data_IF_499729746248
#
_entry.id   IF_499729746248
#
_cell.length_a   1.000
_cell.length_b   1.000
_cell.length_c   1.000
_cell.angle_alpha   90.00
_cell.angle_beta   90.00
_cell.angle_gamma   90.00
#
_symmetry.space_group_name_H-M   'P 1'
#
loop_
_entity.id
_entity.type
_entity.pdbx_description
1 polymer ?
#
# COMPACT_ATOMS: atom_id res chain seq x y z
N UNK A 1 -55.94 -4.21 -9.91
CA UNK A 1 -54.68 -3.03 -9.75
C UNK A 1 -54.99 -2.47 -8.43
N UNK A 2 -56.39 -2.09 -8.41
CA UNK A 2 -56.55 -1.95 -6.92
C UNK A 2 -55.47 -2.49 -5.35
N UNK A 3 -55.63 -3.83 -5.40
CA UNK A 3 -54.67 -4.81 -4.68
C UNK A 3 -53.12 -4.93 -4.45
N UNK A 4 -52.99 -4.44 -6.00
CA UNK A 4 -51.00 -4.68 -5.96
C UNK A 4 -50.75 -3.17 -5.29
N UNK A 5 -51.23 -2.56 -5.44
CA UNK A 5 -51.20 -0.87 -5.29
C UNK A 5 -51.20 -0.83 -3.51
N UNK A 6 -52.12 -1.57 -2.91
CA UNK A 6 -52.52 -1.44 -1.54
C UNK A 6 -51.32 -2.46 -1.17
N UNK A 7 -50.96 -3.15 -1.67
CA UNK A 7 -50.11 -4.19 -1.00
C UNK A 7 -48.45 -3.41 -1.07
N UNK A 8 -48.20 -2.99 -2.42
CA UNK A 8 -46.91 -2.18 -2.00
C UNK A 8 -47.07 -0.91 -1.30
N UNK A 9 -47.66 -0.03 -0.88
CA UNK A 9 -48.08 0.78 0.06
C UNK A 9 -47.66 -0.10 1.83
N UNK A 10 -48.22 -0.86 2.23
CA UNK A 10 -47.98 -2.21 3.27
C UNK A 10 -46.21 -2.63 3.49
N UNK A 11 -45.76 -2.56 2.10
CA UNK A 11 -44.82 -3.45 2.19
C UNK A 11 -43.57 -1.63 1.97
N UNK A 12 -43.89 -0.66 1.49
CA UNK A 12 -43.02 0.94 2.22
C UNK A 12 -42.96 1.12 3.40
N UNK A 13 -44.46 0.69 4.41
CA UNK A 13 -44.44 0.86 6.02
C UNK A 13 -43.77 -0.39 6.64
N UNK A 14 -43.52 -1.55 6.07
CA UNK A 14 -42.54 -2.64 6.38
C UNK A 14 -41.14 -2.41 6.04
N UNK A 15 -40.86 -1.63 5.24
CA UNK A 15 -39.53 -1.14 4.37
C UNK A 15 -39.07 -0.11 5.58
N UNK A 16 -39.55 0.97 6.13
CA UNK A 16 -39.21 2.09 6.57
C UNK A 16 -39.48 1.46 8.29
N UNK A 17 -39.90 0.37 8.61
CA UNK A 17 -40.18 -0.24 9.83
C UNK A 17 -38.55 -0.91 10.18
N UNK A 18 -38.32 -1.70 9.31
CA UNK A 18 -36.91 -2.24 8.99
C UNK A 18 -36.49 -1.85 9.08
N UNK A 19 -36.02 -0.25 8.51
CA UNK A 19 -34.84 0.22 8.88
C UNK A 19 -34.73 1.12 10.28
N UNK A 20 -35.56 1.50 11.14
CA UNK A 20 -36.02 2.22 11.41
C UNK A 20 -35.71 1.04 12.98
N UNK A 21 -35.42 -0.01 13.10
CA UNK A 21 -34.92 -1.62 13.59
C UNK A 21 -33.62 -1.46 13.30
N UNK A 22 -32.82 -0.81 12.42
CA UNK A 22 -31.43 -1.52 12.08
C UNK A 22 -31.27 -2.03 11.05
N UNK A 23 -32.79 -2.96 10.65
CA UNK A 23 -32.55 -3.85 9.38
C UNK A 23 -32.44 -3.64 7.86
N UNK A 24 -31.29 -2.87 7.74
CA UNK A 24 -31.23 -2.76 6.61
C UNK A 24 -31.29 -3.46 5.10
N UNK A 25 -30.66 -4.16 5.44
CA UNK A 25 -31.43 -5.46 4.10
C UNK A 25 -32.82 -6.17 4.05
N UNK A 26 -33.09 -6.12 4.96
CA UNK A 26 -34.78 -6.44 5.21
C UNK A 26 -35.50 -4.93 4.41
N UNK A 27 -34.65 -3.70 4.60
CA UNK A 27 -35.69 -2.60 4.40
C UNK A 27 -35.55 -3.16 2.64
N UNK A 28 -34.03 -3.18 2.39
CA UNK A 28 -33.74 -3.01 1.01
C UNK A 28 -35.00 -4.15 0.07
N UNK A 29 -35.47 -5.25 0.74
CA UNK A 29 -36.13 -6.31 0.40
C UNK A 29 -37.42 -6.08 0.14
N UNK A 30 -37.62 -4.98 0.98
CA UNK A 30 -39.37 -4.93 1.33
C UNK A 30 -39.18 -3.71 0.20
N UNK A 31 -38.80 -2.50 0.34
CA UNK A 31 -38.47 -1.66 -0.95
C UNK A 31 -38.47 -1.98 -2.30
N UNK A 32 -37.98 -2.61 -2.12
CA UNK A 32 -37.32 -3.69 -3.65
C UNK A 32 -38.46 -4.48 -4.43
N UNK A 33 -39.23 -5.05 -3.03
CA UNK A 33 -40.70 -5.73 -3.71
C UNK A 33 -41.97 -4.77 -4.09
N UNK A 34 -42.04 -3.92 -3.08
CA UNK A 34 -43.07 -2.82 -3.25
C UNK A 34 -42.44 -1.83 -4.32
N UNK A 35 -41.19 -1.61 -4.98
CA UNK A 35 -41.04 -0.86 -6.29
C UNK A 35 -41.65 -2.49 -7.55
N UNK A 36 -41.16 -3.57 -7.19
CA UNK A 36 -41.66 -4.14 -8.70
C UNK A 36 -43.34 -4.14 -8.52
N UNK A 37 -44.21 -4.52 -7.53
CA UNK A 37 -45.50 -3.97 -8.02
C UNK A 37 -45.93 -3.45 -8.13
N UNK A 38 -45.41 -1.94 -7.90
CA UNK A 38 -45.84 -0.64 -7.94
C UNK A 38 -44.85 0.25 -8.57
N UNK A 39 -44.31 0.37 -9.58
CA UNK A 39 -43.25 1.24 -10.08
C UNK A 39 -43.13 2.48 -9.78
N UNK A 40 -44.43 2.98 -9.68
CA UNK A 40 -44.89 4.98 -9.26
C UNK A 40 -44.83 4.86 -7.34
N UNK A 41 -44.48 3.24 -7.27
CA UNK A 41 -44.42 4.28 -5.72
C UNK A 41 -43.31 4.85 -5.03
N UNK A 42 -43.65 6.06 -5.50
CA UNK A 42 -42.51 7.03 -5.05
C UNK A 42 -41.63 6.41 -4.01
N UNK A 43 -42.57 6.70 -2.03
CA UNK A 43 -41.86 6.13 -1.15
C UNK A 43 -40.96 5.15 -0.97
N UNK A 44 -40.84 3.58 -1.78
CA UNK A 44 -40.06 2.43 -1.99
C UNK A 44 -38.85 3.33 -2.76
N UNK A 45 -39.02 3.79 -4.28
CA UNK A 45 -37.90 4.80 -4.75
C UNK A 45 -36.76 5.24 -3.66
N UNK A 46 -37.65 6.64 -3.08
CA UNK A 46 -37.03 7.11 -2.11
C UNK A 46 -36.23 6.39 -1.25
N UNK A 47 -36.59 5.77 -0.54
CA UNK A 47 -36.02 4.72 0.44
C UNK A 47 -35.02 3.68 -0.23
N UNK A 48 -35.25 3.28 -1.39
CA UNK A 48 -33.96 2.41 -1.96
C UNK A 48 -32.78 3.52 -2.28
N UNK A 49 -33.03 4.64 -2.91
CA UNK A 49 -32.15 6.01 -3.12
C UNK A 49 -31.71 6.17 -1.78
N UNK A 50 -32.17 6.08 -0.68
CA UNK A 50 -31.88 6.94 0.62
C UNK A 50 -30.58 5.58 1.17
N UNK A 51 -30.82 4.27 1.23
CA UNK A 51 -30.20 3.15 1.61
C UNK A 51 -29.38 3.09 1.04
N UNK A 52 -29.07 3.16 -0.69
CA UNK A 52 -28.09 3.07 -1.13
C UNK A 52 -26.80 4.28 -1.45
N UNK A 53 -27.05 5.66 -1.21
CA UNK A 53 -26.42 6.87 -0.69
C UNK A 53 -25.97 6.87 0.54
N UNK A 54 -26.63 6.71 1.42
CA UNK A 54 -26.35 6.75 3.07
C UNK A 54 -25.74 5.05 3.63
N UNK A 55 -24.53 5.13 3.72
CA UNK A 55 -23.85 4.29 4.16
C UNK A 55 -24.43 4.00 5.94
N UNK A 56 -24.05 2.59 5.95
CA UNK A 56 -24.77 2.18 7.31
C UNK A 56 -23.79 2.57 8.63
N UNK A 57 -24.36 3.50 9.49
CA UNK A 57 -23.62 4.09 10.57
C UNK A 57 -22.66 2.93 11.30
N UNK A 58 -23.21 1.38 11.21
CA UNK A 58 -22.75 0.36 12.05
C UNK A 58 -22.47 -0.36 10.59
N UNK A 59 -21.19 -0.42 10.87
CA UNK A 59 -20.65 -1.87 9.26
C UNK A 59 -21.03 -3.41 9.54
N UNK A 60 -21.89 -3.89 8.54
CA UNK A 60 -22.29 -5.60 8.80
C UNK A 60 -21.15 -6.17 9.06
N UNK A 61 -20.92 -7.40 9.70
CA UNK A 61 -19.99 -8.08 10.01
C UNK A 61 -19.68 -8.29 8.54
N UNK A 62 -20.23 -9.00 7.96
CA UNK A 62 -20.39 -9.30 6.24
C UNK A 62 -19.13 -8.67 5.59
N UNK A 63 -19.87 -7.48 5.23
CA UNK A 63 -18.85 -6.45 4.85
C UNK A 63 -17.85 -6.02 5.44
N UNK A 64 -17.23 -6.29 6.63
CA UNK A 64 -16.26 -6.00 7.01
C UNK A 64 -15.14 -7.29 7.08
N UNK A 65 -15.49 -8.41 7.30
CA UNK A 65 -15.31 -9.86 6.25
C UNK A 65 -14.82 -9.43 5.01
N UNK A 66 -15.88 -8.93 4.08
CA UNK A 66 -15.13 -8.98 2.56
C UNK A 66 -14.03 -7.46 2.56
N UNK A 67 -14.19 -6.38 3.26
CA UNK A 67 -13.23 -5.39 3.14
C UNK A 67 -11.80 -6.09 3.81
N UNK A 68 -11.90 -6.94 4.76
CA UNK A 68 -10.61 -7.62 5.47
C UNK A 68 -10.14 -8.37 4.21
N UNK A 69 -10.72 -9.17 3.66
CA UNK A 69 -10.62 -9.89 2.92
C UNK A 69 -9.46 -9.55 1.31
N UNK A 70 -10.16 -8.19 0.98
CA UNK A 70 -9.37 -7.12 -0.09
C UNK A 70 -8.41 -6.41 0.26
N UNK A 71 -8.18 -6.15 1.49
CA UNK A 71 -7.24 -5.99 1.97
C UNK A 71 -6.12 -6.70 2.13
N UNK A 72 -6.35 -8.23 2.74
CA UNK A 72 -5.34 -9.25 3.05
C UNK A 72 -5.04 -10.06 0.98
N UNK A 73 -5.68 -9.50 0.43
CA UNK A 73 -5.47 -9.58 -0.76
C UNK A 73 -4.36 -8.47 -1.59
N UNK A 74 -4.78 -7.13 -1.45
CA UNK A 74 -3.42 -6.64 -1.33
C UNK A 74 -2.45 -6.39 -0.84
N UNK A 75 -2.22 -6.33 0.36
CA UNK A 75 -1.48 -7.13 0.79
C UNK A 75 -0.03 -8.39 0.40
N UNK A 76 -1.17 -9.53 0.04
CA UNK A 76 -0.19 -10.53 -0.81
C UNK A 76 0.51 -10.31 -2.03
N UNK A 77 -0.76 -9.28 -2.81
CA UNK A 77 0.24 -8.52 -4.20
C UNK A 77 1.26 -8.26 -4.00
N UNK A 78 1.30 -6.93 -3.09
CA UNK A 78 2.54 -6.02 -2.65
C UNK A 78 3.64 -7.39 -2.01
N UNK A 79 3.12 -7.82 -1.51
CA UNK A 79 4.26 -9.12 -0.50
C UNK A 79 5.09 -9.22 -2.06
N UNK A 80 4.50 -10.11 -3.35
CA UNK A 80 5.25 -10.74 -4.61
C UNK A 80 5.44 -9.53 -5.15
N UNK A 81 5.21 -8.59 -5.21
CA UNK A 81 6.12 -7.21 -5.89
C UNK A 81 6.97 -6.92 -5.27
N UNK A 82 7.20 -7.21 -4.00
CA UNK A 82 8.50 -7.04 -3.07
C UNK A 82 9.58 -8.37 -3.56
N UNK A 83 9.54 -9.18 -3.38
CA UNK A 83 10.30 -10.25 -3.89
C UNK A 83 11.59 -9.98 -4.91
N UNK A 84 11.29 -9.42 -5.61
CA UNK A 84 11.99 -9.28 -6.84
C UNK A 84 12.94 -8.09 -6.67
N UNK A 85 12.78 -7.45 -5.87
CA UNK A 85 13.78 -6.02 -5.41
C UNK A 85 14.28 -6.92 -4.46
N UNK A 86 14.08 -7.39 -3.52
CA UNK A 86 15.50 -8.59 -2.71
C UNK A 86 16.12 -9.66 -3.43
N UNK A 87 15.85 -9.71 -4.94
CA UNK A 87 16.11 -10.76 -5.54
C UNK A 87 17.30 -9.68 -6.03
N UNK A 88 16.98 -8.40 -6.55
CA UNK A 88 18.17 -7.88 -7.21
C UNK A 88 19.61 -7.30 -6.29
N UNK A 89 18.66 -6.56 -5.30
CA UNK A 89 19.53 -7.04 -4.32
C UNK A 89 20.86 -8.23 -4.04
N UNK A 90 20.20 -8.91 -4.20
CA UNK A 90 21.50 -10.25 -4.56
C UNK A 90 22.17 -10.46 -5.66
N UNK A 91 21.32 -9.95 -6.80
CA UNK A 91 21.77 -9.99 -8.79
C UNK A 91 22.92 -8.92 -8.83
N UNK A 92 23.04 -7.69 -7.32
CA UNK A 92 24.38 -7.03 -7.39
C UNK A 92 25.80 -7.58 -7.19
N UNK A 93 25.31 -8.91 -6.41
CA UNK A 93 26.74 -9.82 -5.98
C UNK A 93 28.13 -9.96 -7.34
N UNK A 94 27.41 -10.36 -8.39
CA UNK A 94 28.35 -10.44 -9.84
C UNK A 94 28.89 -9.14 -9.97
N UNK A 95 28.55 -8.05 -9.69
CA UNK A 95 28.84 -6.90 -9.78
C UNK A 95 29.78 -6.24 -8.78
N UNK A 96 29.47 -6.99 -7.95
CA UNK A 96 30.21 -6.50 -6.48
C UNK A 96 31.74 -7.31 -6.77
N UNK A 97 31.58 -8.65 -6.97
CA UNK A 97 33.25 -9.30 -7.19
C UNK A 97 33.43 -9.16 -8.70
N UNK A 98 33.18 -8.36 -9.32
CA UNK A 98 34.06 -7.95 -10.33
C UNK A 98 34.62 -6.70 -10.50
N UNK A 99 33.67 -5.60 -9.03
CA UNK A 99 34.49 -4.70 -8.56
C UNK A 99 35.93 -4.92 -7.47
N UNK A 100 35.78 -6.34 -6.94
CA UNK A 100 37.23 -6.76 -6.29
C UNK A 100 36.80 -6.60 -4.91
N UNK A 101 35.85 -8.03 -4.24
CA UNK A 101 35.84 -7.92 -3.12
C UNK A 101 36.78 -8.28 -1.66
N UNK A 102 37.12 -6.84 -1.21
CA UNK A 102 38.14 -7.12 -0.08
C UNK A 102 37.76 -8.06 0.81
N UNK A 103 36.57 -7.83 1.21
CA UNK A 103 35.83 -8.33 3.16
C UNK A 103 34.55 -9.49 2.31
N UNK A 104 34.47 -10.78 2.32
CA UNK A 104 33.25 -11.84 2.34
C UNK A 104 32.80 -11.47 3.31
N UNK A 105 32.77 -11.23 4.30
CA UNK A 105 32.03 -11.61 5.52
C UNK A 105 30.76 -10.25 5.41
N UNK A 106 30.71 -9.22 5.57
CA UNK A 106 29.28 -8.03 5.20
C UNK A 106 28.32 -8.74 3.99
N UNK A 107 29.30 -9.22 2.88
CA UNK A 107 28.71 -9.08 1.72
C UNK A 107 27.39 -10.56 1.80
N UNK A 108 28.23 -11.63 2.44
CA UNK A 108 27.94 -12.66 2.62
C UNK A 108 26.42 -12.66 3.95
N UNK A 109 26.37 -11.71 4.51
CA UNK A 109 25.43 -11.31 5.05
C UNK A 109 24.44 -10.94 4.68
N UNK A 110 25.06 -9.44 3.87
CA UNK A 110 23.51 -8.97 3.07
C UNK A 110 22.59 -9.77 2.37
N UNK A 111 23.30 -10.75 1.41
CA UNK A 111 22.89 -11.83 0.68
C UNK A 111 21.66 -11.99 1.56
N UNK A 112 22.50 -13.23 2.46
CA UNK A 112 21.62 -13.87 3.31
C UNK A 112 20.69 -13.50 4.12
N UNK A 113 20.44 -12.10 4.23
CA UNK A 113 19.42 -10.96 4.81
C UNK A 113 18.78 -10.93 3.79
N UNK A 114 18.82 -10.79 2.94
CA UNK A 114 18.26 -10.50 1.89
C UNK A 114 17.38 -11.57 1.10
N UNK A 115 17.94 -12.69 1.48
CA UNK A 115 17.14 -14.11 0.95
C UNK A 115 16.39 -13.91 2.22
N UNK A 116 16.53 -14.05 3.86
CA UNK A 116 15.65 -14.27 4.60
C UNK A 116 14.46 -12.98 4.58
N UNK A 117 14.56 -11.78 4.28
CA UNK A 117 13.51 -11.15 4.20
C UNK A 117 12.85 -11.52 2.48
N UNK A 118 13.39 -11.86 1.96
CA UNK A 118 12.30 -12.40 0.58
C UNK A 118 11.36 -13.79 0.52
N UNK A 119 12.48 -14.21 1.84
CA UNK A 119 11.09 -15.76 2.30
C UNK A 119 10.22 -15.35 3.48
N UNK A 120 10.83 -13.83 4.09
CA UNK A 120 9.80 -13.14 5.28
C UNK A 120 8.35 -12.54 4.35
N UNK A 121 8.60 -11.72 2.91
CA UNK A 121 7.82 -11.10 2.11
C UNK A 121 7.15 -12.71 1.72
N UNK A 122 7.66 -13.72 0.99
CA UNK A 122 7.18 -15.13 0.68
C UNK A 122 6.02 -15.49 1.86
N UNK A 123 6.30 -15.64 3.15
CA UNK A 123 5.54 -15.84 4.02
C UNK A 123 4.33 -15.11 4.33
N UNK A 124 4.43 -13.66 4.16
CA UNK A 124 3.50 -13.11 3.87
C UNK A 124 2.60 -12.60 2.92
N UNK A 125 2.99 -12.89 1.54
CA UNK A 125 1.82 -13.65 0.44
C UNK A 125 1.03 -15.01 1.05
N UNK A 126 1.90 -15.82 1.88
CA UNK A 126 0.91 -16.84 2.09
C UNK A 126 -0.19 -16.75 3.83
N UNK A 127 0.02 -15.70 4.40
CA UNK A 127 -0.69 -15.31 5.76
C UNK A 127 -0.83 -13.78 5.38
N UNK A 128 -1.30 -12.98 5.12
CA UNK A 128 -1.07 -11.82 4.99
C UNK A 128 -2.24 -11.35 6.27
N UNK A 129 -2.57 -11.91 6.66
CA UNK A 129 -3.23 -11.60 8.66
C UNK A 129 -1.95 -11.60 9.54
N UNK A 130 -1.28 -10.44 9.15
CA UNK A 130 -0.48 -10.39 10.51
C UNK A 130 -0.59 -9.52 11.38
N UNK A 131 -0.27 -9.37 12.71
CA UNK A 131 -0.20 -8.81 13.88
C UNK A 131 0.52 -7.09 13.46
N UNK A 132 -0.06 -6.30 13.91
CA UNK A 132 0.71 -4.81 14.10
C UNK A 132 2.51 -5.16 14.06
N UNK A 133 2.43 -5.95 15.49
CA UNK A 133 4.39 -6.38 16.06
C UNK A 133 4.88 -7.04 15.08
N UNK A 134 4.21 -7.90 13.96
CA UNK A 134 4.96 -8.51 13.04
C UNK A 134 5.50 -7.66 11.95
N UNK A 135 4.48 -6.63 11.72
CA UNK A 135 5.07 -5.56 10.27
C UNK A 135 5.58 -4.85 10.89
N UNK A 136 5.56 -4.30 12.17
CA UNK A 136 6.46 -3.36 12.67
C UNK A 136 8.06 -4.20 12.60
N UNK A 137 8.45 -5.63 13.32
CA UNK A 137 9.30 -6.37 12.76
C UNK A 137 9.57 -6.52 11.31
N UNK A 138 9.10 -6.43 10.50
CA UNK A 138 9.49 -6.14 9.09
C UNK A 138 9.89 -5.22 8.49
N UNK A 139 9.55 -4.23 9.07
CA UNK A 139 9.58 -2.77 8.97
C UNK A 139 11.27 -2.78 9.57
N UNK A 140 11.35 -3.25 10.64
CA UNK A 140 12.94 -2.69 11.27
C UNK A 140 13.96 -3.68 10.63
N UNK A 141 13.12 -4.91 9.78
CA UNK A 141 14.22 -5.52 9.08
C UNK A 141 14.63 -4.89 8.04
N UNK A 142 13.93 -4.21 7.22
CA UNK A 142 13.95 -3.36 6.20
C UNK A 142 15.08 -2.29 6.40
N UNK A 143 14.73 -2.02 7.53
CA UNK A 143 15.47 -0.81 8.30
C UNK A 143 16.84 -1.27 8.58
N UNK A 144 16.95 -2.26 8.88
CA UNK A 144 18.09 -3.18 8.76
C UNK A 144 19.04 -3.40 7.92
N UNK A 145 18.43 -3.99 6.75
CA UNK A 145 18.58 -4.16 5.65
C UNK A 145 19.68 -2.74 5.08
N UNK A 146 18.98 -1.57 5.05
CA UNK A 146 19.30 -0.22 4.40
C UNK A 146 20.55 0.17 5.20
N UNK A 147 20.92 -0.36 7.05
CA UNK A 147 21.85 -0.28 7.55
C UNK A 147 23.16 -1.12 6.85
N UNK A 148 22.53 -2.39 6.41
CA UNK A 148 24.33 -2.62 6.36
C UNK A 148 24.38 -2.21 4.48
N UNK A 149 23.35 -1.80 3.64
CA UNK A 149 23.57 -1.17 2.47
C UNK A 149 24.29 0.11 2.65
N UNK A 150 24.20 0.97 3.93
CA UNK A 150 24.26 2.02 3.93
C UNK A 150 26.12 1.79 3.93
N UNK A 151 26.31 0.80 5.33
CA UNK A 151 27.59 0.31 5.40
C UNK A 151 28.42 -0.06 4.51
N UNK A 152 28.00 -0.74 3.04
CA UNK A 152 29.23 -1.33 1.82
C UNK A 152 28.39 -0.47 0.91
N UNK A 153 27.80 0.88 0.29
CA UNK A 153 28.20 1.03 -0.24
C UNK A 153 27.97 2.94 -0.17
N UNK A 154 28.21 3.19 1.05
CA UNK A 154 27.98 4.73 1.94
C UNK A 154 26.82 4.82 2.23
N UNK A 155 26.23 5.96 2.82
CA UNK A 155 25.40 6.54 3.37
C UNK A 155 24.85 7.46 2.11
N UNK A 156 25.11 7.88 1.52
CA UNK A 156 24.94 9.24 0.35
C UNK A 156 25.22 8.89 -1.18
N UNK A 157 25.17 7.51 -1.80
CA UNK A 157 24.66 7.04 -2.92
C UNK A 157 23.74 6.49 -3.53
N UNK A 158 22.94 5.65 -3.30
CA UNK A 158 21.98 5.44 -4.42
C UNK A 158 21.14 4.92 -2.66
N UNK A 159 21.60 4.90 -1.24
CA UNK A 159 20.78 4.46 0.09
C UNK A 159 19.38 4.97 0.14
N UNK A 160 20.15 6.52 0.14
CA UNK A 160 18.84 7.58 -0.02
C UNK A 160 17.61 7.30 -0.59
N UNK A 161 17.71 6.78 -2.09
CA UNK A 161 16.34 6.84 -2.80
C UNK A 161 16.18 5.44 -2.53
N UNK A 162 16.63 4.53 -2.71
CA UNK A 162 16.30 3.15 -1.98
C UNK A 162 15.63 3.18 -0.68
N UNK A 163 15.70 4.08 0.41
CA UNK A 163 15.17 4.23 1.46
C UNK A 163 13.43 4.76 1.14
N UNK A 164 13.31 5.92 0.50
CA UNK A 164 12.10 6.14 -0.02
C UNK A 164 11.61 5.29 -0.88
N UNK A 165 12.15 4.51 -1.86
CA UNK A 165 11.19 3.35 -2.00
C UNK A 165 10.97 2.10 -1.76
N UNK A 166 11.87 2.08 -0.73
CA UNK A 166 11.39 0.94 1.07
C UNK A 166 9.82 1.12 1.27
N UNK A 167 10.32 2.37 1.78
CA UNK A 167 9.73 3.09 2.56
C UNK A 167 8.41 3.08 2.26
N UNK A 168 8.15 3.69 1.01
CA UNK A 168 6.76 3.87 -0.19
C UNK A 168 6.29 2.16 -0.48
N UNK A 169 7.41 1.16 -0.82
CA UNK A 169 6.93 0.16 -0.71
C UNK A 169 5.94 -0.48 0.71
N UNK A 170 6.55 -0.30 1.63
CA UNK A 170 5.89 -0.84 2.94
C UNK A 170 4.93 0.12 3.64
N UNK A 171 4.68 1.74 2.96
CA UNK A 171 3.78 2.07 3.22
C UNK A 171 2.17 1.89 2.66
N UNK A 172 2.18 0.77 2.03
CA UNK A 172 1.37 0.46 1.47
C UNK A 172 0.72 -0.82 2.40
N UNK A 173 1.09 -0.81 3.10
CA UNK A 173 0.39 -1.99 3.99
C UNK A 173 -0.36 -1.01 5.10
N UNK A 174 -1.70 -1.81 5.46
CA UNK A 174 -2.70 -1.35 6.18
C UNK A 174 -2.47 -0.86 7.41
N UNK A 175 -1.56 -1.60 8.15
CA UNK A 175 -1.02 -1.08 9.10
C UNK A 175 -0.20 0.22 8.93
N UNK A 176 0.45 0.21 8.70
CA UNK A 176 1.63 1.65 8.47
C UNK A 176 0.48 2.73 7.63
N UNK A 177 -0.55 2.47 6.69
CA UNK A 177 -1.40 3.34 6.35
C UNK A 177 -2.17 3.78 7.46
N UNK A 178 -2.56 3.67 8.75
CA UNK A 178 -2.77 3.91 10.28
C UNK A 178 -2.10 4.62 10.47
N UNK A 179 -0.76 4.00 10.53
CA UNK A 179 0.28 4.58 11.63
C UNK A 179 1.73 5.55 10.76
N UNK A 180 1.15 6.14 9.97
CA UNK A 180 2.53 6.58 8.71
C UNK A 180 3.87 7.27 9.68
N UNK A 181 3.46 8.13 10.76
CA UNK A 181 4.84 8.41 11.50
C UNK A 181 5.86 6.93 11.97
N UNK A 182 5.21 6.35 12.22
CA UNK A 182 6.00 5.02 13.33
C UNK A 182 6.81 4.17 11.72
N UNK A 183 6.33 4.53 10.91
CA UNK A 183 6.90 3.79 9.80
C UNK A 183 8.12 4.93 9.60
N UNK A 184 7.80 6.06 9.34
CA UNK A 184 9.03 7.37 8.98
C UNK A 184 10.37 7.40 9.99
N UNK A 185 9.62 7.00 11.29
CA UNK A 185 10.15 6.82 12.59
C UNK A 185 10.87 5.73 12.26
N UNK A 186 10.95 4.68 12.31
CA UNK A 186 11.95 3.25 11.81
C UNK A 186 12.59 3.57 10.85
N UNK A 187 12.39 3.93 9.50
CA UNK A 187 12.93 3.79 8.21
C UNK A 187 14.17 5.31 8.09
N UNK A 188 13.25 6.55 8.64
CA UNK A 188 14.19 7.31 8.74
C UNK A 188 15.46 6.89 10.13
N UNK A 189 14.95 6.50 11.09
CA UNK A 189 15.74 5.76 12.08
C UNK A 189 17.14 5.16 11.63
N UNK A 190 16.88 3.97 10.82
CA UNK A 190 17.35 3.18 10.10
C UNK A 190 18.73 3.89 9.32
N UNK A 191 18.28 4.64 8.81
CA UNK A 191 19.03 5.76 7.81
C UNK A 191 20.16 6.51 8.57
N UNK A 192 19.46 7.08 9.02
CA UNK A 192 19.96 7.98 10.35
C UNK A 192 20.96 7.16 11.03
N UNK A 193 20.65 6.24 12.05
CA UNK A 193 21.60 5.37 12.73
C UNK A 193 22.90 5.17 12.34
N UNK A 194 23.43 4.33 11.41
CA UNK A 194 25.20 4.48 10.61
C UNK A 194 25.87 6.31 10.74
N UNK A 195 25.16 6.94 10.51
CA UNK A 195 25.59 8.36 9.95
C UNK A 195 25.97 8.50 11.60
N UNK A 196 25.26 8.97 12.91
CA UNK A 196 24.98 9.06 13.83
C UNK A 196 26.65 7.83 14.83
N UNK A 197 26.65 6.76 14.36
CA UNK A 197 27.28 5.90 14.80
C UNK A 197 29.02 6.16 14.67
N UNK A 198 28.92 6.57 13.36
CA UNK A 198 29.93 6.68 12.34
C UNK A 198 30.79 8.47 12.83
N UNK A 199 29.89 9.43 13.05
CA UNK A 199 30.36 10.17 13.73
C UNK A 199 30.52 10.12 15.27
N UNK A 200 29.69 9.61 16.21
CA UNK A 200 30.45 9.13 17.02
C UNK A 200 31.91 7.97 17.64
N UNK A 201 32.05 7.75 16.03
CA UNK A 201 33.03 6.81 15.90
C UNK A 201 33.12 5.79 16.45
N UNK A 202 31.72 4.73 16.76
CA UNK A 202 31.50 3.34 17.35
C UNK A 202 31.83 2.59 16.28
N UNK A 203 31.57 3.34 14.97
CA UNK A 203 31.50 2.55 13.67
C UNK A 203 32.84 3.15 12.62
N UNK A 204 33.29 2.56 11.80
CA UNK A 204 34.45 2.93 10.77
C UNK A 204 33.89 4.07 9.86
N UNK A 205 34.33 5.04 9.89
CA UNK A 205 33.97 6.50 8.75
C UNK A 205 34.13 5.64 7.46
N UNK A 206 32.98 5.41 6.50
CA UNK A 206 32.68 5.13 5.87
C UNK A 206 32.65 6.47 4.60
N UNK A 207 32.29 7.61 5.04
CA UNK A 207 32.33 8.94 4.53
C UNK A 207 33.57 10.17 5.37
N UNK A 208 33.83 10.67 4.22
CA UNK A 208 34.68 12.38 5.15
C UNK A 208 34.46 13.24 4.02
N UNK A 209 34.59 14.63 5.11
CA UNK A 209 34.67 16.55 4.20
C UNK A 209 35.40 16.25 4.60
N UNK A 210 36.48 16.29 3.14
CA UNK A 210 38.05 16.72 3.08
C UNK A 210 37.85 17.82 2.43
N UNK A 211 38.51 18.96 2.82
CA UNK A 211 38.70 20.41 2.35
C UNK A 211 39.33 20.33 1.34
N UNK A 212 38.90 21.15 0.14
CA UNK A 212 39.49 21.15 -1.14
C UNK A 212 38.91 20.14 -1.99
N UNK A 213 38.67 18.75 -1.56
CA UNK A 213 38.06 17.61 -2.42
C UNK A 213 36.17 17.47 -2.66
N UNK A 214 36.01 17.78 -0.90
CA UNK A 214 34.40 17.33 -1.09
C UNK A 214 34.21 16.08 -0.69
N UNK A 215 32.89 15.44 -0.80
CA UNK A 215 32.55 14.67 0.08
C UNK A 215 33.47 13.07 -0.20
N UNK A 216 34.16 12.46 0.19
CA UNK A 216 35.14 11.63 0.19
C UNK A 216 34.11 10.30 0.12
N UNK A 217 33.25 9.31 -0.05
CA UNK A 217 32.88 8.02 0.07
C UNK A 217 33.65 6.92 0.08
N UNK A 218 34.21 6.35 1.20
CA UNK A 218 35.32 4.88 1.84
C UNK A 218 34.32 3.88 1.67
N UNK A 219 34.40 3.07 0.48
CA UNK A 219 33.76 1.23 0.94
C UNK A 219 34.87 0.51 2.16
N UNK A 220 34.61 -0.03 3.07
CA UNK A 220 34.96 -0.64 4.02
C UNK A 220 35.30 -2.06 3.09
N UNK A 221 34.22 -2.72 2.44
CA UNK A 221 34.47 -3.77 1.66
C UNK A 221 34.52 -4.23 0.50
N UNK A 222 34.65 -2.77 -0.38
CA UNK A 222 34.73 -3.13 -2.20
C UNK A 222 35.72 -2.30 -2.39
N UNK A 223 37.19 -2.86 -3.17
CA UNK A 223 38.17 -2.14 -3.69
C UNK A 223 37.20 -1.12 -4.89
N UNK A 224 37.53 0.42 -4.06
CA UNK A 224 36.97 1.31 -5.23
C UNK A 224 38.27 1.72 -6.20
N UNK A 225 38.09 1.12 -7.12
CA UNK A 225 38.68 1.66 -8.60
C UNK A 225 37.71 2.53 -8.86
N UNK A 226 38.17 3.77 -9.90
CA UNK A 226 37.73 4.42 -10.39
C UNK A 226 36.59 3.82 -11.23
N UNK A 227 36.65 3.00 -12.35
CA UNK A 227 36.23 3.04 -13.26
C UNK A 227 35.03 1.77 -12.87
N UNK A 228 34.94 1.22 -11.80
CA UNK A 228 34.09 0.01 -11.65
C UNK A 228 32.74 0.79 -10.63
N UNK A 229 33.80 1.51 -9.49
CA UNK A 229 32.37 2.03 -9.03
C UNK A 229 31.65 3.16 -9.50
N UNK A 230 31.76 3.63 -10.68
CA UNK A 230 31.00 4.80 -11.32
C UNK A 230 29.92 3.62 -11.93
N UNK A 231 30.31 2.52 -12.01
CA UNK A 231 29.44 1.53 -13.03
C UNK A 231 28.62 0.85 -12.49
N UNK A 232 28.74 0.70 -10.86
CA UNK A 232 28.28 0.21 -9.65
C UNK A 232 27.59 1.56 -9.54
N UNK A 233 27.39 2.58 -9.18
CA UNK A 233 26.66 3.58 -8.83
C UNK A 233 25.56 3.78 -9.90
N UNK A 234 26.28 3.89 -10.96
CA UNK A 234 25.05 3.90 -12.65
C UNK A 234 24.29 3.17 -12.62
N UNK A 235 24.65 1.58 -12.34
CA UNK A 235 24.05 0.28 -12.54
C UNK A 235 22.93 0.35 -11.34
N UNK A 236 23.20 0.79 -10.00
CA UNK A 236 22.42 1.04 -9.15
C UNK A 236 21.64 1.81 -9.02
N UNK A 237 21.64 3.08 -9.09
CA UNK A 237 20.55 4.02 -9.46
C UNK A 237 19.61 4.01 -11.01
N UNK A 238 20.21 3.37 -11.82
CA UNK A 238 19.49 2.83 -12.72
C UNK A 238 18.44 1.92 -12.64
N UNK A 239 19.29 1.02 -11.53
CA UNK A 239 18.00 -0.05 -11.07
C UNK A 239 17.11 0.37 -10.21
N UNK A 240 17.05 1.25 -9.41
CA UNK A 240 16.40 2.07 -8.38
C UNK A 240 15.42 2.89 -9.30
N UNK A 241 15.36 3.73 -10.28
CA UNK A 241 14.59 4.48 -11.30
C UNK A 241 13.78 3.95 -11.54
N UNK A 242 14.52 2.12 -12.60
CA UNK A 242 13.60 1.29 -13.36
C UNK A 242 12.45 0.85 -12.32
N UNK A 243 12.65 0.50 -10.81
CA UNK A 243 11.97 -0.34 -9.83
C UNK A 243 11.20 0.58 -9.24
N UNK A 244 10.89 2.24 -8.72
CA UNK A 244 10.32 3.20 -8.73
C UNK A 244 9.60 3.40 -9.74
N UNK A 245 9.69 3.36 -10.96
CA UNK A 245 8.85 3.98 -12.10
C UNK A 245 7.77 2.50 -11.86
N UNK A 246 8.24 1.40 -12.09
CA UNK A 246 7.34 0.33 -12.50
C UNK A 246 6.58 0.33 -11.81
N UNK A 247 6.98 0.40 -10.06
CA UNK A 247 5.94 0.71 -8.78
C UNK A 247 4.82 1.63 -8.94
N UNK A 248 5.27 2.60 -9.53
CA UNK A 248 4.50 4.07 -9.36
C UNK A 248 3.34 3.78 -10.96
N UNK A 249 3.82 3.34 -11.84
CA UNK A 249 3.03 3.06 -13.13
C UNK A 249 1.97 1.98 -12.39
N UNK A 250 2.57 0.40 -11.73
CA UNK A 250 1.50 -0.18 -11.14
C UNK A 250 0.28 0.22 -10.29
N UNK A 251 1.20 0.80 -9.42
CA UNK A 251 -0.05 2.11 -8.79
C UNK A 251 -0.74 2.59 -9.23
N UNK A 252 -0.53 3.51 -9.74
CA UNK A 252 -1.14 4.47 -10.86
C UNK A 252 -2.45 4.10 -11.81
N UNK A 253 -1.79 2.89 -12.56
CA UNK A 253 -2.93 1.91 -13.25
C UNK A 253 -4.21 1.70 -12.11
N UNK A 254 -3.16 1.00 -11.40
CA UNK A 254 -4.33 0.13 -10.25
C UNK A 254 -5.50 0.75 -9.65
N UNK A 255 -5.10 2.32 -9.32
CA UNK A 255 -5.72 3.27 -8.86
C UNK A 255 -7.21 4.13 -10.49
N UNK A 256 -6.40 4.34 -11.13
CA UNK A 256 -7.10 4.56 -12.34
C UNK A 256 -8.17 3.84 -12.94
N UNK A 257 -8.19 2.39 -12.55
CA UNK A 257 -9.12 1.28 -12.88
C UNK A 257 -9.99 1.55 -11.67
N UNK A 258 -9.65 1.08 -10.70
CA UNK A 258 -10.49 1.21 -9.22
C UNK A 258 -11.26 2.71 -9.23
N UNK A 259 -10.93 4.10 -9.96
CA UNK A 259 -11.44 4.78 -10.01
C UNK A 259 -12.70 4.78 -11.25
N UNK A 260 -12.33 3.90 -12.79
CA UNK A 260 -13.08 3.95 -13.46
C UNK A 260 -14.10 2.84 -13.18
N UNK A 261 -13.76 2.40 -12.65
CA UNK A 261 -14.95 0.92 -11.97
C UNK A 261 -15.76 2.11 -10.85
N UNK A 262 -15.68 2.56 -10.05
CA UNK A 262 -16.08 3.25 -9.14
C UNK A 262 -16.90 4.33 -10.10
N UNK A 263 -16.82 5.12 -11.26
CA UNK A 263 -17.68 5.87 -11.62
C UNK A 263 -18.25 4.91 -12.67
N UNK A 264 -17.75 3.62 -13.32
CA UNK A 264 -18.83 3.08 -13.95
C UNK A 264 -20.12 2.73 -12.78
N UNK A 265 -19.83 1.90 -11.94
CA UNK A 265 -20.37 1.46 -10.59
C UNK A 265 -21.59 3.00 -10.52
N UNK A 266 -21.09 4.07 -10.16
CA UNK A 266 -21.92 5.26 -9.86
C UNK A 266 -22.79 5.46 -10.78
N UNK A 267 -22.23 4.89 -12.38
CA UNK A 267 -22.98 5.69 -13.85
C UNK A 267 -24.19 4.42 -13.69
N UNK A 268 -24.15 3.37 -13.37
CA UNK A 268 -24.74 1.91 -13.91
C UNK A 268 -26.12 2.50 -12.53
N UNK A 269 -25.83 2.59 -11.39
CA UNK A 269 -26.09 2.91 -10.01
C UNK A 269 -27.71 4.58 -10.33
N UNK A 270 -27.08 5.36 -11.32
CA UNK A 270 -27.76 6.60 -11.82
C UNK A 270 -28.90 6.01 -12.65
N UNK A 271 -28.61 5.20 -13.63
CA UNK A 271 -29.38 4.89 -14.70
C UNK A 271 -30.28 4.14 -14.08
N UNK A 272 -30.50 3.35 -13.25
CA UNK A 272 -31.22 2.47 -12.21
C UNK A 272 -32.50 3.14 -11.39
N UNK A 273 -32.07 4.44 -10.95
CA UNK A 273 -32.63 5.89 -9.76
C UNK A 273 -33.61 6.16 -11.24
N UNK A 274 -35.01 6.65 -10.55
CA UNK A 274 -35.90 7.19 -11.13
C UNK A 274 -35.26 8.61 -11.30
N UNK A 275 -35.46 9.52 -12.51
CA UNK A 275 -34.95 10.52 -12.63
C UNK A 275 -35.70 11.22 -11.86
N UNK A 276 -35.50 11.96 -10.72
CA UNK A 276 -36.47 12.78 -9.60
C UNK A 276 -36.56 14.20 -10.74
N UNK A 277 -37.94 13.97 -11.11
CA UNK A 277 -38.39 15.44 -11.84
C UNK A 277 -37.88 16.51 -10.64
N UNK A 278 -36.88 17.28 -11.48
CA UNK A 278 -36.78 18.42 -10.83
C UNK A 278 -38.08 19.21 -9.90
N UNK A 279 -38.43 19.41 -8.60
CA UNK A 279 -39.58 19.54 -8.12
C UNK A 279 -39.67 21.13 -8.36
N UNK A 280 -40.61 21.12 -9.24
CA UNK A 280 -41.01 23.02 -9.51
C UNK A 280 -41.65 23.36 -8.18
N UNK A 281 -40.61 24.31 -7.79
CA UNK A 281 -40.62 25.17 -6.41
C UNK A 281 -42.14 26.58 -6.91
N UNK A 282 -43.22 25.81 -6.85
CA UNK A 282 -44.19 26.71 -7.17
C UNK A 282 -43.83 27.99 -5.85
N UNK A 283 -43.77 28.62 -6.21
CA UNK A 283 -43.27 30.36 -5.46
C UNK A 283 -44.91 31.10 -5.74
N UNK A 284 -45.15 30.98 -4.30
CA UNK A 284 -46.75 31.25 -3.91
C UNK A 284 -46.45 32.76 -3.25
#
# INVERSE_FOLDING_TARGET
VARRKSMAIDLVWSARAALDHGQRGDAMRSASRALALDPEADGAAELITTLMLQPPEQQPPELAAWIKKAENDGVSRHARSAIPGYIAIAAFLPLMIYSGVLRWAPIIGLVGFALLLAFCAYQLVRKPERSFLEMVLYACANAAMLVMLSRLAGPFTFVPALTVYITFTVMTYPAFMQHPVALAIIMGGGFITPILLELAGVLPRTWEMAEGVGLLSRSSAIAVDKQSSAVIVVVASLVTILMAARQSAVLSRANRNNQHRLVAQAWHLAQLLPRVAPRVKTTA
#
